data_IF_407475386018
#
_entry.id   IF_407475386018
#
_cell.length_a   1.000
_cell.length_b   1.000
_cell.length_c   1.000
_cell.angle_alpha   90.00
_cell.angle_beta   90.00
_cell.angle_gamma   90.00
#
_symmetry.space_group_name_H-M   'P 1'
#
loop_
_entity.id
_entity.type
_entity.pdbx_description
1 polymer ?
#
# COMPACT_ATOMS: atom_id res chain seq x y z
N UNK A 1 -15.06 17.06 48.74
CA UNK A 1 -15.18 15.98 48.06
C UNK A 1 -14.85 16.49 46.37
N UNK A 2 -13.67 16.81 45.94
CA UNK A 2 -13.35 17.69 44.61
C UNK A 2 -11.96 17.00 44.15
N UNK A 3 -11.42 16.14 44.99
CA UNK A 3 -9.79 15.70 44.55
C UNK A 3 -9.50 14.24 43.86
N UNK A 4 -10.86 13.10 44.22
CA UNK A 4 -10.50 11.84 43.25
C UNK A 4 -10.64 12.17 41.78
N UNK A 5 -11.30 13.17 40.90
CA UNK A 5 -11.14 12.96 39.81
C UNK A 5 -9.93 13.42 39.18
N UNK A 6 -9.40 14.11 39.60
CA UNK A 6 -7.94 14.52 39.08
C UNK A 6 -6.76 13.64 39.03
N UNK A 7 -6.90 13.14 40.61
CA UNK A 7 -5.82 12.02 40.52
C UNK A 7 -6.17 11.09 39.92
N UNK A 8 -7.42 10.31 39.38
CA UNK A 8 -7.60 9.02 38.67
C UNK A 8 -7.69 9.58 37.14
N UNK A 9 -7.79 10.58 36.64
CA UNK A 9 -7.53 11.07 35.54
C UNK A 9 -5.82 10.98 35.01
N UNK A 10 -4.94 11.17 36.24
CA UNK A 10 -3.70 11.34 35.69
C UNK A 10 -3.02 10.00 36.32
N UNK A 11 -4.09 9.13 37.02
CA UNK A 11 -3.22 7.20 36.84
C UNK A 11 -3.73 6.80 35.76
N UNK A 12 -4.90 7.29 35.56
CA UNK A 12 -5.36 6.16 33.74
C UNK A 12 -4.32 6.89 33.01
N UNK A 13 -3.76 8.43 32.75
CA UNK A 13 -2.99 8.54 31.64
C UNK A 13 -1.22 7.89 31.42
N UNK A 14 -1.10 8.17 32.88
CA UNK A 14 0.33 6.96 33.27
C UNK A 14 -0.09 5.47 32.77
N UNK A 15 -0.92 4.84 32.95
CA UNK A 15 -1.02 3.84 31.97
C UNK A 15 -1.11 3.44 31.07
N UNK A 16 -1.67 4.60 30.31
CA UNK A 16 -1.75 3.98 28.92
C UNK A 16 -0.46 4.86 28.58
N UNK A 17 0.14 5.88 29.18
CA UNK A 17 1.44 6.07 28.62
C UNK A 17 2.76 4.71 28.65
N UNK A 18 2.49 3.94 29.74
CA UNK A 18 3.21 2.77 30.21
C UNK A 18 3.08 1.52 29.07
N UNK A 19 1.78 1.56 28.60
CA UNK A 19 1.12 0.70 27.69
C UNK A 19 2.00 0.70 26.31
N UNK A 20 1.99 2.02 25.83
CA UNK A 20 2.08 2.45 24.63
C UNK A 20 3.89 2.06 24.33
N UNK A 21 4.82 1.97 25.43
CA UNK A 21 6.05 2.47 25.64
C UNK A 21 6.50 0.85 25.84
N UNK A 22 6.30 -0.59 25.75
CA UNK A 22 6.41 -1.98 25.81
C UNK A 22 6.58 -2.52 24.30
N UNK A 23 7.79 -2.31 24.22
CA UNK A 23 8.04 -3.52 22.57
C UNK A 23 8.04 -4.61 23.18
N UNK A 24 7.27 -5.12 22.52
CA UNK A 24 7.45 -6.89 22.68
C UNK A 24 8.58 -7.32 21.47
N UNK A 25 9.65 -7.68 22.38
CA UNK A 25 10.92 -8.15 21.82
C UNK A 25 10.35 -9.44 21.14
N UNK A 26 9.96 -9.90 20.51
CA UNK A 26 9.78 -11.41 19.74
C UNK A 26 11.13 -11.93 19.69
N UNK A 27 11.50 -12.81 20.46
CA UNK A 27 12.59 -13.26 20.46
C UNK A 27 12.29 -15.14 19.49
N UNK A 28 13.11 -14.70 18.42
CA UNK A 28 12.61 -15.86 17.37
C UNK A 28 13.62 -16.62 16.69
N UNK A 29 14.72 -17.19 17.66
CA UNK A 29 15.99 -17.75 17.15
C UNK A 29 15.66 -19.29 16.60
N UNK A 30 15.58 -18.92 15.33
CA UNK A 30 15.00 -20.47 14.15
C UNK A 30 16.34 -20.38 13.59
N UNK A 31 17.02 -22.11 13.21
CA UNK A 31 18.13 -22.32 13.09
C UNK A 31 18.21 -23.34 11.83
N UNK A 32 18.99 -23.57 11.22
CA UNK A 32 19.11 -24.85 9.64
C UNK A 32 18.05 -25.00 8.80
N UNK A 33 18.46 -25.60 7.89
CA UNK A 33 20.01 -26.34 7.33
C UNK A 33 20.14 -25.87 5.71
N UNK A 34 21.16 -26.19 5.17
CA UNK A 34 21.91 -25.99 3.91
C UNK A 34 21.49 -27.92 3.93
N UNK A 35 20.36 -27.81 2.62
CA UNK A 35 20.42 -29.15 2.03
C UNK A 35 19.78 -28.92 0.30
N UNK A 36 20.97 -29.15 -0.37
CA UNK A 36 20.77 -29.70 -2.01
C UNK A 36 21.02 -31.29 -2.68
N UNK A 37 19.97 -31.70 -3.07
CA UNK A 37 20.41 -32.34 -4.08
C UNK A 37 19.60 -32.20 -5.29
N UNK A 38 20.40 -31.84 -6.18
CA UNK A 38 20.02 -32.57 -8.07
C UNK A 38 18.55 -33.38 -8.46
N UNK A 39 18.00 -32.63 -9.72
CA UNK A 39 17.63 -32.97 -10.66
C UNK A 39 16.55 -34.23 -10.78
N UNK A 40 15.05 -33.59 -11.85
CA UNK A 40 14.99 -34.29 -13.18
C UNK A 40 13.91 -34.17 -13.57
N UNK A 41 13.39 -33.44 -14.71
CA UNK A 41 12.17 -33.34 -16.08
C UNK A 41 10.87 -33.84 -15.20
N UNK A 42 9.87 -32.90 -15.58
CA UNK A 42 9.47 -32.68 -17.13
C UNK A 42 8.38 -32.27 -17.19
N UNK A 43 8.25 -30.71 -17.36
CA UNK A 43 7.26 -30.47 -18.28
C UNK A 43 7.22 -29.15 -18.68
N UNK A 44 7.79 -28.55 -20.37
CA UNK A 44 8.00 -27.52 -20.67
C UNK A 44 6.27 -26.82 -20.85
N UNK A 45 6.20 -25.40 -20.37
CA UNK A 45 5.66 -24.45 -21.40
C UNK A 45 5.77 -23.19 -20.56
N UNK A 46 6.66 -22.37 -21.56
CA UNK A 46 6.48 -21.12 -21.60
C UNK A 46 7.45 -19.79 -20.77
N UNK A 47 8.31 -20.14 -21.39
CA UNK A 47 9.88 -19.20 -21.56
C UNK A 47 9.34 -17.99 -20.77
N UNK A 48 10.05 -17.61 -19.27
CA UNK A 48 11.13 -16.58 -19.38
C UNK A 48 12.03 -16.76 -17.80
N UNK A 49 12.53 -17.65 -18.44
CA UNK A 49 14.13 -17.43 -17.44
C UNK A 49 14.08 -16.99 -15.81
N UNK A 50 13.77 -17.55 -14.90
CA UNK A 50 14.11 -17.45 -13.25
C UNK A 50 15.81 -17.75 -13.60
N UNK A 51 16.19 -16.47 -13.62
CA UNK A 51 18.11 -16.20 -12.90
C UNK A 51 17.39 -16.04 -11.57
N UNK A 52 18.44 -16.76 -10.58
CA UNK A 52 18.19 -16.88 -9.08
C UNK A 52 19.46 -15.87 -8.81
N UNK A 53 18.87 -14.36 -9.03
CA UNK A 53 19.40 -13.39 -8.34
C UNK A 53 18.21 -12.03 -7.85
N UNK A 54 17.54 -11.91 -6.58
CA UNK A 54 16.91 -11.39 -6.06
C UNK A 54 15.54 -11.41 -6.99
N UNK A 55 14.57 -11.49 -5.71
CA UNK A 55 13.55 -12.33 -6.60
C UNK A 55 13.11 -10.22 -7.11
N UNK A 56 13.05 -10.20 -8.70
CA UNK A 56 12.89 -9.02 -9.19
C UNK A 56 11.49 -9.44 -10.31
N UNK A 57 10.26 -8.60 -9.86
CA UNK A 57 9.34 -8.66 -10.89
C UNK A 57 9.63 -8.95 -12.19
N UNK A 58 9.07 -10.01 -12.82
CA UNK A 58 8.72 -10.55 -14.38
C UNK A 58 8.59 -9.26 -15.09
N UNK A 59 9.61 -8.74 -15.74
CA UNK A 59 9.54 -7.96 -17.38
C UNK A 59 8.45 -8.50 -18.17
N UNK A 60 7.62 -7.00 -18.16
CA UNK A 60 6.25 -7.03 -19.37
C UNK A 60 6.55 -5.77 -20.39
N UNK A 61 6.31 -5.91 -21.71
CA UNK A 61 5.92 -5.20 -22.19
C UNK A 61 4.40 -4.29 -22.63
N UNK A 62 3.68 -5.63 -22.23
CA UNK A 62 2.10 -5.15 -22.26
C UNK A 62 1.37 -5.40 -20.95
N UNK A 63 -0.13 -5.12 -20.75
CA UNK A 63 -0.80 -6.04 -19.06
C UNK A 63 -0.57 -7.28 -19.52
N UNK A 64 -1.23 -7.76 -20.78
CA UNK A 64 -1.14 -9.28 -21.23
C UNK A 64 -0.35 -10.20 -20.71
N UNK A 65 1.18 -9.93 -20.98
CA UNK A 65 2.11 -10.73 -20.55
C UNK A 65 1.56 -10.84 -18.70
N UNK A 66 1.48 -10.18 -18.23
CA UNK A 66 1.11 -10.04 -16.42
C UNK A 66 -0.47 -11.01 -16.26
N UNK A 67 -0.70 -11.45 -16.89
CA UNK A 67 -2.18 -11.91 -16.98
C UNK A 67 -2.29 -13.38 -16.17
N UNK A 68 -1.18 -13.92 -15.84
CA UNK A 68 -1.21 -15.07 -15.41
C UNK A 68 -0.70 -14.55 -13.81
N UNK A 69 -0.84 -13.29 -13.22
CA UNK A 69 -0.91 -13.23 -11.81
C UNK A 69 -2.13 -11.81 -11.79
N UNK A 70 -2.86 -13.02 -10.51
CA UNK A 70 -4.00 -11.93 -10.30
C UNK A 70 -3.56 -10.72 -9.62
N UNK A 71 -4.21 -9.42 -10.34
CA UNK A 71 -4.36 -8.16 -9.74
C UNK A 71 -2.99 -7.52 -10.11
N UNK A 72 -1.38 -7.93 -10.88
CA UNK A 72 -0.89 -7.19 -11.30
C UNK A 72 -1.12 -6.01 -12.70
N UNK A 73 -0.16 -5.71 -12.98
CA UNK A 73 -0.33 -4.46 -14.18
C UNK A 73 0.90 -4.43 -14.25
N UNK A 74 1.14 -4.02 -16.10
CA UNK A 74 2.57 -3.72 -16.61
C UNK A 74 3.00 -2.41 -16.16
N UNK A 75 3.54 -2.00 -14.93
CA UNK A 75 4.37 -0.74 -14.35
C UNK A 75 5.89 -0.43 -14.58
N UNK A 76 6.25 0.50 -14.84
CA UNK A 76 7.51 0.79 -14.51
C UNK A 76 7.78 0.82 -12.99
N UNK A 77 8.99 0.58 -12.49
CA UNK A 77 9.49 -0.42 -10.99
C UNK A 77 10.13 1.41 -10.34
N UNK A 78 9.00 1.36 -9.69
CA UNK A 78 9.10 3.07 -8.64
C UNK A 78 10.51 2.71 -7.46
N UNK A 79 11.38 1.58 -7.11
CA UNK A 79 12.00 1.33 -6.28
C UNK A 79 13.52 0.99 -7.18
N UNK A 80 13.45 0.92 -8.60
CA UNK A 80 14.38 0.09 -9.32
C UNK A 80 14.43 1.46 -10.70
N UNK A 81 15.24 2.07 -10.87
CA UNK A 81 15.88 3.12 -11.68
C UNK A 81 16.18 2.77 -13.51
N UNK A 82 15.90 1.41 -13.60
CA UNK A 82 16.01 0.99 -15.21
C UNK A 82 14.77 1.31 -16.34
N UNK A 83 13.90 1.66 -16.34
CA UNK A 83 12.96 2.19 -16.99
C UNK A 83 12.12 1.21 -17.51
N UNK A 84 12.17 -0.15 -16.83
CA UNK A 84 12.03 -1.37 -17.44
C UNK A 84 10.56 -1.40 -16.88
N UNK A 85 9.77 -1.79 -17.78
CA UNK A 85 8.18 -2.59 -17.47
C UNK A 85 8.64 -3.12 -16.78
N UNK A 86 7.19 -3.44 -15.16
CA UNK A 86 7.65 -5.13 -15.24
C UNK A 86 5.90 -5.14 -14.51
N UNK A 87 5.59 -6.75 -14.04
CA UNK A 87 4.68 -6.96 -13.83
C UNK A 87 4.55 -6.69 -12.40
N UNK A 88 3.99 -6.10 -11.74
CA UNK A 88 3.84 -5.24 -10.52
C UNK A 88 2.45 -5.51 -9.56
N UNK A 89 2.56 -5.52 -8.57
CA UNK A 89 1.14 -5.65 -7.89
C UNK A 89 0.84 -4.08 -7.47
N UNK A 90 -0.42 -3.99 -7.54
CA UNK A 90 -1.68 -2.90 -6.90
C UNK A 90 -1.01 -1.51 -6.18
N UNK A 91 0.48 -2.30 -5.36
CA UNK A 91 1.24 -1.34 -4.60
C UNK A 91 2.52 -1.07 -5.19
N UNK A 92 2.75 -1.09 -6.36
CA UNK A 92 4.00 -1.45 -6.64
C UNK A 92 5.23 -2.44 -6.45
N UNK A 93 4.92 -3.40 -5.26
CA UNK A 93 5.43 -4.63 -5.21
C UNK A 93 5.73 -5.73 -6.10
N UNK A 94 6.48 -6.50 -5.85
CA UNK A 94 6.61 -7.84 -6.67
C UNK A 94 5.68 -8.79 -5.96
N UNK A 95 4.67 -9.49 -7.32
CA UNK A 95 4.15 -10.55 -6.53
C UNK A 95 4.50 -11.73 -5.97
N UNK A 96 4.16 -12.31 -5.00
CA UNK A 96 4.67 -13.40 -4.13
C UNK A 96 4.33 -14.89 -4.75
N UNK A 97 4.70 -15.82 -5.54
CA UNK A 97 4.06 -16.70 -5.87
C UNK A 97 2.86 -16.98 -6.69
N UNK A 98 3.27 -15.66 -7.42
CA UNK A 98 1.93 -15.50 -8.80
C UNK A 98 0.94 -14.73 -8.31
N UNK A 99 0.78 -13.99 -6.67
CA UNK A 99 -0.17 -13.97 -6.08
C UNK A 99 -0.12 -12.00 -5.79
N UNK A 100 -1.11 -11.34 -5.67
CA UNK A 100 -1.01 -10.00 -5.17
C UNK A 100 -1.32 -10.23 -3.69
N UNK A 101 -1.41 -9.70 -2.65
CA UNK A 101 -2.00 -9.87 -1.33
C UNK A 101 -2.24 -8.37 -1.53
N UNK A 102 -2.45 -7.33 -2.23
CA UNK A 102 -3.22 -6.19 -1.54
C UNK A 102 -4.29 -6.00 -2.28
N UNK A 103 -4.86 -5.08 -1.25
CA UNK A 103 -6.34 -5.12 -1.30
C UNK A 103 -7.23 -3.93 -2.05
N UNK A 104 -5.85 -2.52 -2.21
CA UNK A 104 -6.33 -1.44 -2.99
C UNK A 104 -4.94 -1.66 -4.47
N UNK A 105 -5.60 -0.96 -5.09
CA UNK A 105 -4.64 -0.69 -6.01
C UNK A 105 -4.87 0.80 -6.43
N UNK A 106 -3.16 1.69 -6.32
CA UNK A 106 -2.08 2.60 -6.76
C UNK A 106 -2.57 2.86 -8.08
N UNK A 107 -2.21 4.39 -8.29
CA UNK A 107 -2.30 5.07 -9.32
C UNK A 107 -1.74 4.41 -10.18
N UNK A 108 -2.15 4.45 -11.76
CA UNK A 108 -1.68 3.78 -13.38
C UNK A 108 -2.23 2.18 -12.82
N UNK A 109 -2.31 1.72 -11.93
CA UNK A 109 -2.79 0.00 -11.71
C UNK A 109 -3.97 0.00 -12.80
N UNK A 110 -4.22 -1.47 -13.61
CA UNK A 110 -5.40 -1.63 -14.05
C UNK A 110 -6.74 -1.78 -13.13
N UNK A 111 -7.71 -1.64 -13.07
CA UNK A 111 -9.27 -1.55 -12.67
C UNK A 111 -10.13 -1.74 -13.58
N UNK A 112 -10.52 -2.57 -12.47
CA UNK A 112 -12.26 -2.52 -13.31
C UNK A 112 -13.35 -2.05 -13.31
N UNK A 113 -13.45 -1.36 -11.17
CA UNK A 113 -13.97 -0.67 -10.93
C UNK A 113 -13.42 -0.03 -9.89
N UNK A 114 -14.36 1.48 -8.97
CA UNK A 114 -13.55 2.26 -8.30
C UNK A 114 -13.48 1.88 -6.83
N UNK A 115 -13.90 0.96 -6.68
CA UNK A 115 -13.90 0.26 -5.20
C UNK A 115 -12.56 -0.21 -5.25
N UNK A 116 -11.81 -0.96 -6.07
CA UNK A 116 -10.76 -1.63 -6.03
C UNK A 116 -9.16 -0.12 -6.43
N UNK A 117 -9.37 0.67 -6.43
CA UNK A 117 -8.50 1.74 -6.24
C UNK A 117 -8.47 2.34 -4.72
N UNK A 118 -7.05 2.84 -4.52
CA UNK A 118 -6.92 3.75 -3.49
C UNK A 118 -8.10 4.44 -3.11
N UNK A 119 -8.19 5.18 -1.67
CA UNK A 119 -9.29 6.53 -1.58
C UNK A 119 -8.64 7.10 -2.33
N UNK A 120 -9.46 7.99 -2.85
CA UNK A 120 -9.23 9.39 -3.33
C UNK A 120 -8.58 9.08 -5.06
N UNK A 121 -8.93 7.80 -5.32
CA UNK A 121 -8.81 7.46 -6.48
C UNK A 121 -9.79 6.90 -7.24
N UNK A 122 -10.33 7.11 -8.72
CA UNK A 122 -11.05 6.54 -9.71
C UNK A 122 -10.42 5.76 -10.92
N UNK A 123 -11.66 4.57 -11.04
CA UNK A 123 -10.93 4.31 -11.91
C UNK A 123 -11.84 4.28 -13.38
N UNK A 124 -10.73 4.92 -14.41
CA UNK A 124 -11.52 6.27 -15.34
C UNK A 124 -10.14 5.78 -16.66
N UNK A 125 -10.39 5.89 -17.75
CA UNK A 125 -9.35 5.88 -18.57
C UNK A 125 -8.63 7.04 -18.26
N UNK A 126 -7.36 6.92 -18.43
CA UNK A 126 -6.63 8.14 -18.49
C UNK A 126 -6.43 8.67 -19.57
N UNK A 127 -5.51 10.12 -19.26
CA UNK A 127 -5.13 10.59 -21.04
C UNK A 127 -3.47 10.11 -21.46
N UNK A 128 -3.11 9.22 -20.77
CA UNK A 128 -1.55 8.57 -20.71
C UNK A 128 -1.69 7.36 -22.51
N UNK A 129 -1.30 7.93 -23.39
CA UNK A 129 -1.39 7.15 -24.37
C UNK A 129 -0.61 5.81 -24.09
N UNK A 130 0.60 5.86 -23.25
CA UNK A 130 1.39 4.92 -23.07
C UNK A 130 1.04 3.62 -22.36
N UNK A 131 -0.49 3.63 -21.51
CA UNK A 131 -0.95 2.85 -20.59
C UNK A 131 -2.01 2.34 -20.98
N UNK A 132 -2.80 2.15 -22.24
CA UNK A 132 -4.17 2.11 -22.58
C UNK A 132 -5.20 1.32 -21.53
N UNK A 133 -6.51 1.25 -21.42
CA UNK A 133 -7.21 0.84 -20.62
C UNK A 133 -7.90 1.37 -19.09
N UNK A 134 -8.82 1.29 -18.68
CA UNK A 134 -9.20 1.79 -17.18
C UNK A 134 -7.96 1.64 -16.18
N UNK A 135 -7.88 2.81 -15.91
CA UNK A 135 -6.76 2.45 -14.51
C UNK A 135 -6.95 3.47 -13.44
N UNK A 136 -6.78 3.68 -12.22
CA UNK A 136 -6.73 4.33 -11.03
C UNK A 136 -6.51 5.44 -11.67
N UNK A 137 -6.92 6.83 -11.54
CA UNK A 137 -6.61 8.05 -11.17
C UNK A 137 -6.63 8.98 -10.17
N UNK A 138 -5.67 9.94 -9.62
CA UNK A 138 -6.28 10.90 -8.26
C UNK A 138 -7.72 12.00 -8.89
N UNK A 139 -8.61 11.64 -8.19
CA UNK A 139 -9.53 12.40 -8.24
C UNK A 139 -9.22 13.98 -7.86
N UNK A 140 -10.24 14.95 -8.75
CA UNK A 140 -9.84 16.17 -8.44
C UNK A 140 -9.69 16.89 -7.30
N UNK A 141 -8.32 16.85 -6.70
CA UNK A 141 -8.03 17.68 -5.61
C UNK A 141 -7.16 17.19 -4.42
N UNK A 142 -7.08 15.88 -5.42
CA UNK A 142 -5.79 14.71 -5.03
C UNK A 142 -4.43 14.82 -5.90
N UNK A 143 -3.35 14.82 -5.37
CA UNK A 143 -2.02 14.71 -5.76
C UNK A 143 -1.55 13.20 -6.39
N UNK A 144 -0.65 12.47 -7.07
CA UNK A 144 0.23 11.55 -6.76
C UNK A 144 0.94 11.79 -6.03
N UNK A 145 1.33 11.15 -4.88
CA UNK A 145 2.31 10.91 -4.19
C UNK A 145 3.66 9.79 -4.39
N UNK A 146 4.59 9.78 -3.90
CA UNK A 146 6.23 9.21 -3.90
C UNK A 146 5.47 7.37 -4.19
N UNK A 147 4.57 7.29 -3.31
CA UNK A 147 4.77 5.55 -3.11
C UNK A 147 3.30 6.11 -4.57
N UNK A 148 3.32 6.48 -5.36
CA UNK A 148 1.91 6.02 -6.33
C UNK A 148 0.93 6.04 -5.59
N UNK A 149 0.62 6.54 -4.71
CA UNK A 149 -0.59 6.56 -3.94
C UNK A 149 -1.46 8.21 -4.15
N UNK A 150 -2.54 8.33 -3.93
CA UNK A 150 -3.00 9.88 -3.68
C UNK A 150 -3.34 10.45 -2.62
N UNK A 151 -2.65 11.32 -2.30
CA UNK A 151 -2.18 12.09 -1.06
C UNK A 151 -3.07 13.47 -1.42
N UNK A 152 -3.71 13.74 -0.86
CA UNK A 152 -4.88 14.93 -0.69
C UNK A 152 -5.30 15.20 0.30
N UNK A 153 -5.58 16.50 1.26
CA UNK A 153 -6.21 16.72 1.93
C UNK A 153 -8.02 16.64 2.03
N UNK A 154 -9.26 15.91 1.93
CA UNK A 154 -10.38 16.41 2.11
C UNK A 154 -10.07 17.91 3.22
N UNK A 155 -10.57 18.79 2.32
CA UNK A 155 -10.77 20.18 3.40
C UNK A 155 -12.08 19.59 4.58
N UNK A 156 -11.35 19.10 5.23
CA UNK A 156 -11.79 18.73 7.16
C UNK A 156 -11.62 20.27 7.75
N UNK A 157 -12.38 21.72 6.97
CA UNK A 157 -12.22 22.95 7.34
C UNK A 157 -13.45 22.81 8.29
N UNK A 158 -14.12 21.51 9.22
CA UNK A 158 -15.05 21.46 9.77
C UNK A 158 -14.69 21.79 11.54
N UNK A 159 -13.18 21.15 11.47
CA UNK A 159 -12.79 20.71 13.43
C UNK A 159 -12.30 22.23 14.11
N UNK A 160 -12.07 22.98 13.57
CA UNK A 160 -11.67 23.90 14.17
C UNK A 160 -12.31 24.92 14.90
N UNK A 161 -13.56 25.47 13.95
CA UNK A 161 -15.01 26.15 14.36
C UNK A 161 -15.45 25.82 15.55
N UNK A 162 -15.87 24.15 15.77
CA UNK A 162 -16.04 23.87 16.61
C UNK A 162 -15.52 24.18 17.94
N UNK A 163 -14.39 23.63 17.81
CA UNK A 163 -13.44 24.17 19.29
C UNK A 163 -13.54 25.10 19.71
N UNK A 164 -13.57 26.49 18.82
CA UNK A 164 -13.62 27.49 19.10
C UNK A 164 -15.15 28.16 19.88
N UNK A 165 -16.06 27.70 19.02
CA UNK A 165 -17.40 27.48 19.49
C UNK A 165 -17.97 27.00 20.80
N UNK A 166 -16.67 26.08 21.38
CA UNK A 166 -16.54 25.49 22.97
C UNK A 166 -16.29 26.00 23.37
N UNK A 167 -15.40 26.79 23.61
CA UNK A 167 -14.10 27.61 24.46
C UNK A 167 -15.39 29.35 24.51
N UNK A 168 -16.29 29.42 23.49
CA UNK A 168 -16.98 31.02 24.20
C UNK A 168 -18.15 30.34 24.84
N UNK A 169 -18.77 29.03 24.49
CA UNK A 169 -19.67 28.60 25.69
C UNK A 169 -19.23 28.13 27.06
N UNK A 170 -17.96 27.95 27.19
CA UNK A 170 -17.31 27.30 28.75
C UNK A 170 -16.59 28.64 29.38
N UNK A 171 -16.37 29.67 28.75
CA UNK A 171 -15.97 31.27 29.39
C UNK A 171 -16.66 31.89 29.76
N UNK A 172 -18.25 31.53 29.75
CA UNK A 172 -19.45 32.85 30.33
C UNK A 172 -19.58 32.08 31.17
N UNK A 173 -19.45 31.39 32.04
CA UNK A 173 -19.70 30.74 33.34
C UNK A 173 -18.78 30.36 34.66
#
# INVERSE_FOLDING_TARGET
MRVRTKSQVCLALGIVLVALITPCWSLALTTFGKSNPQNTQNNQNNENKQNGERIQARECASDSECGGIKGASCLESIFVRDSKLRCLCGDYTEPRNGQCNNQFKSVKVLCNDNDECTPGAQCVVGNDTTLPGRRCWCTQGYTTDVDMQCSGTQILAISALTFIASMMLAGNF
#
